data_IF_936146285807
#
_entry.id   IF_936146285807
#
_cell.length_a   1.000
_cell.length_b   1.000
_cell.length_c   1.000
_cell.angle_alpha   90.00
_cell.angle_beta   90.00
_cell.angle_gamma   90.00
#
_symmetry.space_group_name_H-M   'P 1'
#
loop_
_entity.id
_entity.type
_entity.pdbx_description
1 polymer ?
#
# COMPACT_ATOMS: atom_id res chain seq x y z
N UNK A 1 2.58 -14.12 -6.10
CA UNK A 1 1.05 -13.63 -5.02
C UNK A 1 1.25 -13.34 -4.40
N UNK A 2 0.73 -12.04 -3.86
CA UNK A 2 0.62 -11.23 -2.71
C UNK A 2 -0.99 -11.36 -2.66
N UNK A 3 -1.77 -10.94 -1.29
CA UNK A 3 -2.55 -11.04 -0.37
C UNK A 3 -3.01 -9.13 -0.04
N UNK A 4 -3.82 -8.86 0.27
CA UNK A 4 -3.97 -7.37 0.25
C UNK A 4 -5.90 -7.47 0.50
N UNK A 5 -6.26 -6.76 1.86
CA UNK A 5 -7.80 -6.50 1.87
C UNK A 5 -8.52 -5.58 0.70
N UNK A 6 -9.74 -5.59 0.95
CA UNK A 6 -10.23 -4.90 -0.37
C UNK A 6 -10.61 -3.21 0.61
N UNK A 7 -10.93 -3.34 1.68
CA UNK A 7 -10.73 -1.75 2.53
C UNK A 7 -9.67 -1.17 2.29
N UNK A 8 -7.89 -1.90 2.21
CA UNK A 8 -7.04 -1.00 1.94
C UNK A 8 -6.98 -0.77 0.58
N UNK A 9 -6.58 -1.20 -0.06
CA UNK A 9 -6.99 -1.22 -2.00
C UNK A 9 -8.05 0.16 -2.54
N UNK A 10 -9.49 0.18 -1.46
CA UNK A 10 -10.50 0.93 -1.97
C UNK A 10 -9.99 2.26 -0.69
N UNK A 11 -9.61 2.01 -0.33
CA UNK A 11 -8.43 3.84 0.46
C UNK A 11 -7.48 4.35 -0.15
N UNK A 12 -6.47 3.74 -0.29
CA UNK A 12 -5.44 3.61 -1.67
C UNK A 12 -5.68 4.29 -2.83
N UNK A 13 -6.20 3.80 -3.88
CA UNK A 13 -7.22 4.32 -4.62
C UNK A 13 -8.10 5.83 -4.51
N UNK A 14 -8.73 5.79 -3.53
CA UNK A 14 -9.53 7.09 -2.95
C UNK A 14 -8.34 8.06 -2.81
N UNK A 15 -7.33 8.16 -1.71
CA UNK A 15 -6.51 8.85 -1.48
C UNK A 15 -5.60 9.13 -2.63
N UNK A 16 -5.14 8.16 -3.71
CA UNK A 16 -4.62 8.81 -5.03
C UNK A 16 -5.46 9.63 -5.74
N UNK A 17 -6.60 9.46 -5.87
CA UNK A 17 -7.73 10.23 -6.76
C UNK A 17 -7.93 11.68 -6.31
N UNK A 18 -8.24 11.45 -5.13
CA UNK A 18 -7.97 12.86 -4.37
C UNK A 18 -6.47 13.91 -4.37
N UNK A 19 -5.43 13.18 -4.97
CA UNK A 19 -4.17 13.92 -4.90
C UNK A 19 -3.89 13.97 -6.18
N UNK A 20 -4.19 13.13 -7.41
CA UNK A 20 -4.71 14.08 -8.91
C UNK A 20 -4.28 15.36 -8.62
N UNK A 21 -3.34 16.05 -9.29
CA UNK A 21 -2.84 15.32 -10.69
C UNK A 21 -0.83 15.14 -10.14
N UNK A 22 -1.02 15.61 -8.60
CA UNK A 22 0.49 14.85 -7.99
C UNK A 22 0.50 13.29 -7.31
N UNK A 23 1.59 12.48 -7.63
CA UNK A 23 2.02 11.28 -7.76
C UNK A 23 2.05 11.53 -5.83
N UNK A 24 1.18 9.97 -5.44
CA UNK A 24 1.29 9.68 -3.60
C UNK A 24 2.09 8.50 -3.96
N UNK A 25 3.21 7.91 -2.85
CA UNK A 25 3.87 7.31 -2.45
C UNK A 25 3.43 7.19 -0.68
N UNK A 26 2.92 5.12 -0.50
CA UNK A 26 2.19 5.09 0.47
C UNK A 26 3.15 3.79 1.25
N UNK A 27 3.66 3.80 2.36
CA UNK A 27 4.33 2.37 3.17
C UNK A 27 2.94 1.84 2.96
N UNK A 28 3.29 0.07 2.99
CA UNK A 28 2.66 -0.71 3.77
C UNK A 28 2.87 -1.37 4.24
N UNK A 29 2.09 -2.43 5.24
CA UNK A 29 2.00 -3.00 6.23
C UNK A 29 1.48 -4.54 6.24
N UNK A 30 1.98 -5.49 6.33
CA UNK A 30 1.43 -6.42 6.56
C UNK A 30 0.56 -7.18 8.14
N UNK A 31 -0.21 -7.99 8.52
CA UNK A 31 -0.79 -8.51 9.40
C UNK A 31 -0.83 -9.99 8.57
N UNK A 32 -0.38 -10.96 9.75
CA UNK A 32 -0.49 -12.49 9.16
C UNK A 32 -1.86 -13.10 9.24
N UNK A 33 -2.40 -13.58 8.35
CA UNK A 33 -3.71 -14.32 7.79
C UNK A 33 -4.07 -14.85 9.63
N UNK A 34 -3.01 -15.33 9.98
CA UNK A 34 -4.10 -15.82 11.29
C UNK A 34 -4.57 -15.29 12.39
N UNK A 35 -4.22 -13.65 12.46
CA UNK A 35 -4.92 -12.39 13.17
C UNK A 35 -6.03 -11.69 12.27
N UNK A 36 -6.53 -12.33 11.12
CA UNK A 36 -7.68 -12.06 10.49
C UNK A 36 -8.67 -13.12 10.37
N UNK A 37 -10.23 -12.55 10.82
CA UNK A 37 -10.92 -13.25 11.10
C UNK A 37 -11.33 -13.67 9.43
N UNK A 38 -11.99 -14.90 9.62
CA UNK A 38 -12.68 -15.15 7.53
C UNK A 38 -11.10 -15.07 6.59
N UNK A 39 -10.05 -14.81 7.15
CA UNK A 39 -9.14 -15.25 5.92
C UNK A 39 -8.89 -17.13 6.03
N UNK A 40 -9.68 -17.42 5.09
CA UNK A 40 -9.04 -18.95 4.78
C UNK A 40 -7.94 -19.09 3.69
N UNK A 41 -6.55 -18.68 4.85
CA UNK A 41 -5.20 -18.79 4.22
C UNK A 41 -4.24 -19.54 4.93
N UNK A 42 -3.06 -20.03 5.61
CA UNK A 42 -2.66 -20.50 6.26
C UNK A 42 -2.11 -19.32 7.08
N UNK A 43 -1.87 -19.33 8.36
CA UNK A 43 -1.70 -18.40 9.64
C UNK A 43 -1.07 -17.62 9.46
N UNK A 44 0.23 -18.11 9.32
CA UNK A 44 1.57 -16.88 8.48
C UNK A 44 1.84 -16.52 7.32
N UNK A 45 0.68 -16.52 6.66
CA UNK A 45 0.27 -16.00 5.37
C UNK A 45 0.30 -14.34 5.06
N UNK A 46 1.36 -13.69 4.92
CA UNK A 46 1.26 -12.30 4.91
C UNK A 46 0.23 -11.37 4.33
N UNK A 47 -0.58 -10.29 4.80
CA UNK A 47 -1.55 -10.30 3.98
C UNK A 47 -1.89 -8.78 4.43
N UNK A 48 -1.61 -7.90 3.16
CA UNK A 48 -1.37 -6.46 3.21
C UNK A 48 -2.98 -5.77 3.72
N UNK A 49 -3.01 -5.14 5.03
CA UNK A 49 -4.05 -4.44 5.44
C UNK A 49 -3.80 -2.95 6.52
N UNK A 50 -2.22 -2.04 6.77
CA UNK A 50 -2.11 -1.29 7.02
C UNK A 50 -1.49 -0.12 5.77
N UNK A 51 -1.86 1.06 6.37
CA UNK A 51 -0.32 2.31 5.17
C UNK A 51 -0.46 2.68 6.50
N UNK A 52 1.05 3.80 6.21
CA UNK A 52 1.85 4.92 7.01
C UNK A 52 1.39 6.08 5.72
N UNK A 53 0.87 6.63 6.27
CA UNK A 53 0.79 8.05 5.43
C UNK A 53 2.85 8.73 5.57
N UNK A 54 3.08 9.35 4.66
CA UNK A 54 4.39 9.75 5.16
C UNK A 54 3.78 11.19 6.06
N UNK A 55 4.56 11.51 7.00
CA UNK A 55 4.46 12.12 7.78
C UNK A 55 4.76 14.00 7.17
N UNK A 56 5.13 14.07 6.18
CA UNK A 56 5.34 15.00 4.78
C UNK A 56 4.41 15.11 3.67
N UNK A 57 3.21 15.59 3.53
CA UNK A 57 2.04 15.54 2.38
C UNK A 57 1.06 16.45 2.40
N UNK A 58 1.17 16.87 3.91
CA UNK A 58 -0.42 18.42 3.60
C UNK A 58 0.00 18.91 5.26
N UNK A 59 1.10 19.90 4.11
CA UNK A 59 1.41 21.31 5.03
C UNK A 59 2.03 21.28 6.53
N UNK A 60 3.14 21.15 6.83
CA UNK A 60 3.85 22.59 7.57
C UNK A 60 5.66 22.09 7.62
N UNK A 61 6.24 23.04 6.83
CA UNK A 61 7.47 23.68 7.02
C UNK A 61 8.26 23.07 8.49
N UNK A 62 8.61 21.83 8.89
CA UNK A 62 8.70 21.26 10.22
C UNK A 62 9.98 20.94 10.04
N UNK A 63 10.92 21.67 10.42
CA UNK A 63 12.60 22.24 10.43
C UNK A 63 13.00 20.70 12.01
N UNK A 64 13.41 19.39 11.57
CA UNK A 64 14.22 18.82 12.41
C UNK A 64 14.32 17.30 11.88
N UNK A 65 15.23 16.91 11.17
CA UNK A 65 15.33 15.70 10.46
C UNK A 65 15.53 14.44 11.63
N UNK A 66 14.24 13.92 11.94
CA UNK A 66 14.14 12.87 12.94
C UNK A 66 12.68 11.90 12.07
N UNK A 67 12.56 11.30 11.50
CA UNK A 67 11.70 10.81 10.52
C UNK A 67 11.44 9.78 11.35
N UNK A 68 9.99 10.01 12.26
CA UNK A 68 9.62 8.98 13.60
C UNK A 68 8.33 8.42 13.29
N UNK A 69 7.54 8.53 12.11
CA UNK A 69 6.35 7.87 11.67
C UNK A 69 6.04 6.10 11.22
N UNK A 70 7.77 5.88 10.42
CA UNK A 70 7.42 4.68 10.01
C UNK A 70 8.50 3.65 10.42
N UNK A 71 8.04 2.95 11.28
CA UNK A 71 8.74 1.47 11.73
C UNK A 71 9.64 1.05 10.96
N UNK A 72 10.51 1.51 11.17
CA UNK A 72 12.03 1.10 10.35
C UNK A 72 12.22 -0.79 10.35
N UNK A 73 11.61 -1.55 9.47
CA UNK A 73 11.68 -2.80 9.38
C UNK A 73 10.44 -3.50 9.26
N UNK A 74 9.11 -2.87 9.06
CA UNK A 74 7.69 -3.13 9.72
C UNK A 74 7.13 -2.97 8.51
N UNK A 75 7.31 -2.52 7.11
CA UNK A 75 6.65 -2.00 5.94
C UNK A 75 7.58 -3.43 5.05
N UNK A 76 6.43 -3.98 4.01
CA UNK A 76 6.96 -5.28 3.36
C UNK A 76 6.15 -4.49 1.84
N UNK A 77 6.04 -3.74 2.08
CA UNK A 77 5.17 -2.95 0.21
C UNK A 77 5.23 -1.93 0.51
N UNK A 78 4.98 -1.18 -0.90
CA UNK A 78 4.87 0.63 -1.30
C UNK A 78 3.52 0.27 -2.28
N UNK A 79 2.60 1.47 -1.78
CA UNK A 79 2.07 1.87 -2.66
C UNK A 79 2.15 3.10 -3.76
N UNK A 80 2.09 3.13 -5.22
CA UNK A 80 2.34 4.32 -5.83
C UNK A 80 1.68 4.86 -6.90
N UNK A 81 0.88 6.11 -6.57
CA UNK A 81 -0.13 6.53 -7.77
C UNK A 81 0.86 6.48 -8.64
N UNK A 82 -0.01 6.45 -10.45
CA UNK A 82 0.51 7.14 -11.92
C UNK A 82 -0.19 7.34 -12.23
N UNK A 83 -0.76 8.72 -11.97
CA UNK A 83 -2.36 9.68 -12.79
C UNK A 83 -1.65 10.11 -14.16
N UNK A 84 -0.65 9.79 -14.69
CA UNK A 84 -0.76 9.50 -16.14
C UNK A 84 -0.81 8.13 -17.03
N UNK A 85 -1.44 7.27 -15.95
CA UNK A 85 -1.74 6.05 -16.65
C UNK A 85 -0.60 4.70 -16.54
N UNK A 86 0.34 4.84 -16.25
CA UNK A 86 1.68 4.14 -16.54
C UNK A 86 1.68 2.68 -15.53
N UNK A 87 0.89 1.26 -16.20
CA UNK A 87 1.08 0.42 -14.89
C UNK A 87 2.21 -0.54 -15.08
N UNK A 88 3.09 -0.25 -14.21
CA UNK A 88 4.07 -0.83 -13.99
C UNK A 88 5.13 -0.07 -12.94
N UNK A 89 6.61 -0.72 -12.77
CA UNK A 89 7.42 -0.02 -11.64
C UNK A 89 8.22 1.29 -12.28
N UNK A 90 8.71 2.57 -12.02
CA UNK A 90 9.22 3.30 -12.48
C UNK A 90 10.67 3.29 -12.01
N UNK A 91 11.20 4.14 -12.65
CA UNK A 91 12.38 4.11 -12.20
C UNK A 91 13.07 5.48 -10.40
N UNK A 92 12.10 5.85 -10.97
CA UNK A 92 11.75 7.09 -9.50
C UNK A 92 10.75 6.36 -8.08
N UNK A 93 10.28 5.35 -8.19
CA UNK A 93 9.68 4.68 -7.16
C UNK A 93 10.80 4.19 -5.91
N UNK A 94 10.03 4.09 -4.91
CA UNK A 94 10.87 3.65 -3.91
C UNK A 94 10.42 2.38 -3.92
N UNK A 95 11.71 1.81 -4.48
CA UNK A 95 11.06 0.10 -4.51
C UNK A 95 11.31 -0.50 -3.46
N UNK A 96 10.31 -1.36 -2.83
CA UNK A 96 10.04 -2.30 -1.98
C UNK A 96 9.92 -3.64 -2.33
N UNK A 97 10.00 -4.98 -1.45
CA UNK A 97 10.16 -6.42 -2.24
C UNK A 97 8.58 -6.50 -3.12
N UNK A 98 7.30 -6.06 -2.57
CA UNK A 98 6.23 -5.82 -3.09
C UNK A 98 5.85 -4.41 -3.13
N UNK A 99 5.34 -3.62 -4.66
CA UNK A 99 5.14 -2.55 -5.14
C UNK A 99 4.01 -2.55 -5.77
N UNK A 100 2.88 -1.85 -5.41
CA UNK A 100 1.14 -2.21 -5.58
C UNK A 100 1.03 -0.83 -6.22
N UNK A 101 0.84 -0.51 -7.71
CA UNK A 101 0.28 0.47 -8.26
C UNK A 101 -0.91 0.59 -9.28
N UNK A 102 -1.66 2.09 -8.38
CA UNK A 102 -2.73 2.72 -8.83
C UNK A 102 -2.65 3.58 -9.76
N UNK A 103 -3.40 3.56 -11.12
CA UNK A 103 -3.66 4.42 -12.07
C UNK A 103 -5.50 4.91 -11.83
N UNK A 104 -5.68 5.99 -13.14
CA UNK A 104 -6.81 6.46 -13.36
C UNK A 104 -7.53 5.20 -13.96
N UNK A 105 -8.58 4.94 -13.84
CA UNK A 105 -9.75 5.99 -13.08
C UNK A 105 -9.52 5.34 -11.26
N UNK A 106 -8.60 4.66 -10.98
CA UNK A 106 -8.85 4.65 -9.82
C UNK A 106 -9.65 3.62 -9.27
N UNK A 107 -10.14 2.82 -9.71
CA UNK A 107 -11.14 1.48 -9.47
C UNK A 107 -10.00 0.01 -9.39
N UNK A 108 -10.56 -0.75 -8.66
CA UNK A 108 -10.17 -2.31 -8.25
C UNK A 108 -9.33 -2.55 -9.74
N UNK A 109 -9.81 -2.55 -10.96
CA UNK A 109 -9.06 -3.08 -12.05
C UNK A 109 -8.27 -2.53 -12.60
N UNK A 110 -8.21 -0.81 -12.16
CA UNK A 110 -6.77 -0.11 -11.90
C UNK A 110 -5.83 -0.44 -11.05
N UNK A 111 -5.68 -1.29 -10.61
CA UNK A 111 -4.60 -1.60 -9.54
C UNK A 111 -3.75 -2.84 -10.17
N UNK A 112 -2.03 -3.15 -9.52
CA UNK A 112 -2.17 -4.29 -9.73
C UNK A 112 -0.43 -4.00 -8.86
N UNK A 113 0.17 -5.40 -8.34
CA UNK A 113 1.61 -5.42 -7.74
C UNK A 113 2.23 -6.13 -8.56
N UNK A 114 3.70 -5.46 -8.66
CA UNK A 114 4.53 -5.89 -9.26
C UNK A 114 6.26 -5.90 -8.24
N UNK A 115 6.74 -6.78 -8.39
CA UNK A 115 8.31 -6.91 -7.58
C UNK A 115 9.09 -5.99 -8.11
N UNK A 116 10.26 -5.38 -7.25
CA UNK A 116 11.47 -4.88 -7.28
C UNK A 116 12.10 -4.63 -8.40
N UNK A 117 11.69 -5.93 -9.93
CA UNK A 117 12.31 -5.83 -11.18
C UNK A 117 11.36 -5.55 -12.01
N UNK A 118 9.97 -5.25 -11.73
CA UNK A 118 8.93 -4.79 -12.58
C UNK A 118 8.55 -5.85 -13.22
N UNK A 119 8.10 -7.39 -12.30
CA UNK A 119 7.30 -8.49 -12.67
C UNK A 119 6.21 -8.34 -11.70
N UNK A 120 5.73 -8.45 -13.11
CA UNK A 120 4.10 -8.31 -12.30
C UNK A 120 3.51 -9.78 -11.36
N UNK A 121 2.76 -9.03 -10.23
CA UNK A 121 2.89 -10.12 -9.35
C UNK A 121 1.23 -10.55 -9.05
N UNK A 122 1.13 -11.97 -9.30
CA UNK A 122 -1.03 -11.87 -8.82
C UNK A 122 -1.44 -11.48 -7.79
N UNK A 123 -2.19 -10.64 -7.76
CA UNK A 123 -3.16 -9.97 -6.34
C UNK A 123 -4.02 -10.50 -6.67
N UNK A 124 -4.30 -11.04 -5.02
CA UNK A 124 -5.79 -11.54 -4.50
C UNK A 124 -6.25 -10.57 -3.39
N UNK A 125 -7.37 -9.84 -3.85
CA UNK A 125 -8.27 -9.09 -2.90
C UNK A 125 -9.06 -9.72 -1.91
N UNK A 126 -9.10 -9.44 -0.86
CA UNK A 126 -9.44 -10.23 0.13
C UNK A 126 -11.01 -9.73 0.85
N UNK A 127 -11.60 -9.63 0.96
CA UNK A 127 -12.81 -9.27 1.71
C UNK A 127 -13.21 -9.42 3.47
N UNK A 128 -12.10 -9.12 3.85
CA UNK A 128 -11.48 -9.51 5.46
C UNK A 128 -11.35 -8.03 5.73
N UNK A 129 -12.12 -8.18 7.17
CA UNK A 129 -11.89 -6.93 8.02
C UNK A 129 -10.61 -6.99 8.99
N UNK A 130 -9.63 -5.92 8.78
CA UNK A 130 -8.37 -6.39 9.98
C UNK A 130 -9.03 -6.27 11.28
N UNK A 131 -8.03 -6.74 12.41
CA UNK A 131 -8.77 -6.44 13.38
C UNK A 131 -8.63 -5.03 13.88
N UNK A 132 -9.65 -4.58 14.49
CA UNK A 132 -9.66 -3.29 15.54
C UNK A 132 -8.12 -2.96 16.23
N UNK A 133 -7.11 -2.19 15.85
CA UNK A 133 -6.23 -1.64 16.70
C UNK A 133 -6.24 -0.29 16.99
N UNK A 134 -6.28 -0.70 18.59
CA UNK A 134 -6.72 0.38 19.38
C UNK A 134 -5.41 0.72 19.86
N UNK A 135 -5.19 2.20 20.26
CA UNK A 135 -3.93 3.00 20.40
C UNK A 135 -4.00 2.78 22.15
N UNK A 136 -2.88 2.24 22.56
CA UNK A 136 -2.28 1.59 23.55
C UNK A 136 -1.44 2.95 24.53
#
# INVERSE_FOLDING_TARGET
MVYVTRGLVETLLRLASEAEPDDVTISLAVTPAGELPDADLPDETPVFTDFYLPSAGASVKAVFGVDLGTPAGQTQGRFVSHPDGYMGVSKTDDLHEVIFVGIPPWDIDAFGAFDRSGQEQEVTVLDVEPPEKYPQ
#
